data_IF_438400094095
#
_entry.id   IF_438400094095
#
_cell.length_a   1.000
_cell.length_b   1.000
_cell.length_c   1.000
_cell.angle_alpha   90.00
_cell.angle_beta   90.00
_cell.angle_gamma   90.00
#
_symmetry.space_group_name_H-M   'P 1'
#
loop_
_entity.id
_entity.type
_entity.pdbx_description
1 polymer ?
#
# COMPACT_ATOMS: atom_id res chain seq x y z
N UNK A 1 -39.36 -31.94 -14.12
CA UNK A 1 -40.01 -30.79 -13.01
C UNK A 1 -38.77 -30.74 -11.82
N UNK A 2 -38.65 -30.50 -11.42
CA UNK A 2 -37.79 -30.16 -9.89
C UNK A 2 -37.29 -28.38 -9.71
N UNK A 3 -38.30 -27.53 -9.21
CA UNK A 3 -38.21 -26.04 -9.06
C UNK A 3 -36.52 -25.93 -8.72
N UNK A 4 -36.02 -24.29 -9.77
CA UNK A 4 -34.69 -23.85 -8.89
C UNK A 4 -35.48 -22.73 -8.12
N UNK A 5 -35.00 -22.24 -6.94
CA UNK A 5 -34.80 -21.23 -6.39
C UNK A 5 -36.34 -20.59 -5.86
N UNK A 6 -36.51 -20.70 -4.32
CA UNK A 6 -36.95 -20.13 -3.56
C UNK A 6 -36.09 -19.77 -2.36
N UNK A 7 -35.67 -20.51 -2.07
CA UNK A 7 -35.09 -20.53 -0.71
C UNK A 7 -34.00 -19.34 -0.13
N UNK A 8 -33.15 -19.15 -1.91
CA UNK A 8 -31.83 -18.34 -1.69
C UNK A 8 -32.23 -16.88 -1.72
N UNK A 9 -33.70 -16.78 -2.46
CA UNK A 9 -33.86 -15.20 -2.55
C UNK A 9 -34.56 -14.96 -1.43
N UNK A 10 -34.71 -15.49 -0.55
CA UNK A 10 -35.87 -14.97 0.77
C UNK A 10 -34.99 -14.76 1.45
N UNK A 11 -33.81 -15.21 1.27
CA UNK A 11 -32.61 -14.72 2.89
C UNK A 11 -31.78 -13.57 2.88
N UNK A 12 -31.79 -13.54 0.91
CA UNK A 12 -31.87 -11.83 0.62
C UNK A 12 -32.47 -10.57 0.76
N UNK A 13 -33.48 -11.01 1.03
CA UNK A 13 -34.82 -9.93 1.05
C UNK A 13 -35.00 -9.14 2.39
N UNK A 14 -33.73 -9.87 2.90
CA UNK A 14 -33.69 -9.39 4.83
C UNK A 14 -32.56 -8.55 5.72
N UNK A 15 -31.44 -8.17 4.59
CA UNK A 15 -30.40 -7.40 4.56
C UNK A 15 -30.69 -5.94 4.85
N UNK A 16 -30.14 -5.60 5.98
CA UNK A 16 -30.19 -4.02 6.10
C UNK A 16 -28.78 -3.21 5.23
N UNK A 17 -29.52 -2.45 4.93
CA UNK A 17 -28.53 -0.99 5.07
C UNK A 17 -27.84 -0.82 5.88
N UNK A 18 -26.23 -0.84 6.01
CA UNK A 18 -25.89 0.02 7.11
C UNK A 18 -24.52 0.79 6.46
N UNK A 19 -24.74 2.38 6.72
CA UNK A 19 -23.69 3.22 6.44
C UNK A 19 -22.58 2.96 6.77
N UNK A 20 -20.92 3.06 6.19
CA UNK A 20 -19.55 3.23 7.00
C UNK A 20 -19.90 4.55 7.48
N UNK A 21 -19.86 4.78 8.44
CA UNK A 21 -19.61 6.42 9.33
C UNK A 21 -18.00 6.56 9.75
N UNK A 22 -17.47 6.91 9.14
CA UNK A 22 -16.24 7.96 9.88
C UNK A 22 -16.44 9.20 10.62
N UNK A 23 -16.14 8.75 12.20
CA UNK A 23 -16.22 10.33 13.15
C UNK A 23 -14.44 10.58 12.90
N UNK A 24 -13.61 10.43 12.77
CA UNK A 24 -12.54 10.74 12.86
C UNK A 24 -12.08 12.71 12.33
N UNK A 25 -11.45 12.87 12.95
CA UNK A 25 -11.76 14.53 13.10
C UNK A 25 -10.60 14.46 12.79
N UNK A 26 -9.84 15.59 12.29
CA UNK A 26 -8.56 16.44 11.75
C UNK A 26 -7.72 17.09 13.10
N UNK A 27 -8.28 17.67 14.08
CA UNK A 27 -8.17 18.57 15.32
C UNK A 27 -7.61 17.39 16.36
N UNK A 28 -8.41 16.10 16.39
CA UNK A 28 -8.12 15.02 17.32
C UNK A 28 -6.45 14.50 16.67
N UNK A 29 -6.68 14.35 15.36
CA UNK A 29 -5.27 13.47 15.09
C UNK A 29 -4.45 14.29 14.69
N UNK A 30 -4.33 15.17 14.33
CA UNK A 30 -3.20 16.52 14.21
C UNK A 30 -2.50 16.18 15.52
N UNK A 31 -2.09 16.28 16.40
CA UNK A 31 -1.21 15.53 18.06
C UNK A 31 -0.82 14.95 17.74
N UNK A 32 -0.92 13.55 17.50
CA UNK A 32 -0.86 12.04 17.33
C UNK A 32 -0.13 12.25 16.04
N UNK A 33 -0.10 12.77 15.12
CA UNK A 33 0.33 12.94 13.89
C UNK A 33 2.14 13.72 14.26
N UNK A 34 2.22 15.00 14.27
CA UNK A 34 3.16 15.53 14.78
C UNK A 34 4.27 14.53 15.77
N UNK A 35 3.50 14.35 16.54
CA UNK A 35 4.60 13.14 17.59
C UNK A 35 5.21 12.20 16.97
N UNK A 36 4.47 11.37 16.34
CA UNK A 36 4.94 10.24 15.45
C UNK A 36 5.74 10.77 14.22
N UNK A 37 5.83 12.12 13.38
CA UNK A 37 6.47 12.76 12.86
C UNK A 37 7.96 13.23 13.45
N UNK A 38 7.53 13.52 14.41
CA UNK A 38 8.95 14.27 14.96
C UNK A 38 9.88 13.33 15.81
N UNK A 39 9.51 11.84 16.11
CA UNK A 39 9.96 10.38 16.70
C UNK A 39 10.75 9.77 15.58
N UNK A 40 9.96 10.13 14.47
CA UNK A 40 10.15 9.53 12.69
C UNK A 40 11.75 9.96 12.46
N UNK A 41 11.57 11.55 12.38
CA UNK A 41 12.83 12.09 12.34
C UNK A 41 13.88 12.23 13.07
N UNK A 42 13.35 12.34 14.61
CA UNK A 42 14.43 12.06 15.39
C UNK A 42 15.02 10.55 15.57
N UNK A 43 14.53 9.42 15.25
CA UNK A 43 15.07 8.15 15.52
C UNK A 43 15.42 7.41 14.26
N UNK A 44 15.71 8.69 12.48
CA UNK A 44 15.93 8.19 11.71
C UNK A 44 14.90 6.86 10.65
N UNK A 45 13.73 6.86 10.82
CA UNK A 45 12.60 6.33 10.72
C UNK A 45 12.41 5.24 11.19
N UNK A 46 13.08 4.78 12.18
CA UNK A 46 13.38 3.39 13.16
C UNK A 46 12.21 3.67 14.26
N UNK A 47 11.44 4.59 14.35
CA UNK A 47 9.90 4.69 14.84
C UNK A 47 8.86 4.45 14.08
N UNK A 48 8.90 4.09 12.56
CA UNK A 48 8.18 3.60 11.60
C UNK A 48 6.94 2.50 12.14
N UNK A 49 6.90 1.62 13.04
CA UNK A 49 5.97 0.79 13.63
C UNK A 49 5.35 1.38 14.37
N UNK A 50 5.64 2.48 15.22
CA UNK A 50 4.72 3.00 15.82
C UNK A 50 3.83 4.01 15.34
N UNK A 51 4.58 5.32 14.59
CA UNK A 51 3.37 5.82 13.49
C UNK A 51 2.57 4.97 13.27
N UNK A 52 2.80 3.84 12.36
CA UNK A 52 1.92 3.34 11.89
C UNK A 52 0.80 2.74 12.65
N UNK A 53 1.04 2.37 13.79
CA UNK A 53 0.28 1.45 14.71
C UNK A 53 -0.92 2.19 15.28
N UNK A 54 -0.05 3.94 15.88
CA UNK A 54 -1.04 5.00 16.18
C UNK A 54 -2.06 5.13 15.35
N UNK A 55 -1.50 5.44 13.68
CA UNK A 55 -2.65 5.97 12.75
C UNK A 55 -3.71 4.89 12.64
N UNK A 56 -3.30 3.37 12.19
CA UNK A 56 -4.42 2.66 12.14
C UNK A 56 -5.20 2.43 13.24
N UNK A 57 -4.62 2.90 15.00
CA UNK A 57 -5.59 2.77 15.87
C UNK A 57 -6.91 3.42 15.63
N UNK A 58 -6.38 5.20 15.46
CA UNK A 58 -6.98 6.00 15.20
C UNK A 58 -8.22 5.79 13.85
N UNK A 59 -7.72 5.34 12.74
CA UNK A 59 -9.06 4.90 11.91
C UNK A 59 -9.74 3.68 12.01
N UNK A 60 -9.28 3.11 11.98
CA UNK A 60 -10.23 2.15 12.58
C UNK A 60 -10.93 2.55 13.87
N UNK A 61 -10.58 2.95 15.12
CA UNK A 61 -11.30 3.20 16.21
C UNK A 61 -12.43 4.10 16.00
N UNK A 62 -12.43 5.29 14.54
CA UNK A 62 -13.18 6.08 14.20
C UNK A 62 -14.18 5.26 13.10
N UNK A 63 -13.79 4.40 13.11
CA UNK A 63 -14.60 4.08 11.77
C UNK A 63 -15.17 2.41 12.28
N UNK A 64 -17.10 2.56 12.06
CA UNK A 64 -17.83 2.41 12.60
C UNK A 64 -19.00 1.68 11.19
N UNK A 65 -19.06 0.20 11.51
CA UNK A 65 -19.36 -0.63 10.32
C UNK A 65 -20.79 -1.34 11.22
N UNK A 66 -22.26 -1.03 10.60
CA UNK A 66 -23.28 -1.61 11.55
C UNK A 66 -23.27 -1.06 13.12
N UNK A 67 -22.89 0.07 13.04
CA UNK A 67 -22.77 0.28 14.91
C UNK A 67 -21.81 0.32 15.91
N UNK A 68 -20.94 -0.87 15.37
CA UNK A 68 -19.96 -0.88 15.95
C UNK A 68 -18.69 -0.31 15.41
N UNK A 69 -17.64 0.22 16.42
CA UNK A 69 -16.16 0.41 16.20
C UNK A 69 -15.36 -0.59 15.54
N UNK A 70 -14.48 -0.80 14.39
CA UNK A 70 -13.16 -1.58 14.18
C UNK A 70 -12.24 -1.18 15.43
N UNK A 71 -11.58 -2.18 15.33
CA UNK A 71 -10.20 -2.65 16.63
C UNK A 71 -9.28 -2.77 16.15
N UNK A 72 -8.09 -2.58 16.43
CA UNK A 72 -6.62 -2.40 16.07
C UNK A 72 -5.95 -2.63 17.27
N UNK A 73 -5.00 -3.80 17.03
CA UNK A 73 -4.77 -4.56 18.85
C UNK A 73 -3.14 -5.04 18.50
N UNK A 74 -2.55 -4.37 17.38
CA UNK A 74 -1.01 -4.59 16.55
C UNK A 74 0.14 -3.98 18.30
N UNK A 75 0.87 -4.77 18.58
CA UNK A 75 1.84 -4.57 19.24
C UNK A 75 3.06 -3.93 18.32
N UNK A 76 3.11 -2.83 18.48
CA UNK A 76 4.44 -1.75 17.66
C UNK A 76 5.86 -2.20 17.86
N UNK A 77 6.31 -2.57 19.28
CA UNK A 77 7.48 -3.61 19.18
C UNK A 77 7.55 -5.02 18.67
N UNK A 78 6.90 -5.59 18.56
CA UNK A 78 6.83 -7.17 17.67
C UNK A 78 7.07 -6.58 16.18
N UNK A 79 6.38 -5.49 15.44
CA UNK A 79 6.73 -5.11 14.40
C UNK A 79 7.88 -4.57 14.15
N UNK A 80 8.61 -4.08 15.21
CA UNK A 80 10.06 -3.51 15.20
C UNK A 80 11.11 -4.65 15.29
N UNK A 81 11.21 -5.33 16.05
CA UNK A 81 11.98 -6.73 16.39
C UNK A 81 11.25 -7.42 14.98
N UNK A 82 10.63 -7.48 14.21
CA UNK A 82 10.73 -8.17 12.90
C UNK A 82 11.41 -7.54 11.81
N UNK A 83 11.22 -5.90 11.99
CA UNK A 83 11.82 -5.17 10.63
C UNK A 83 13.63 -5.19 11.17
N UNK A 84 13.67 -5.03 12.26
CA UNK A 84 15.04 -5.15 12.95
C UNK A 84 15.75 -6.25 12.71
N UNK A 85 15.39 -7.15 12.38
CA UNK A 85 15.82 -8.91 12.26
C UNK A 85 16.01 -8.58 10.49
N UNK A 86 15.08 -8.34 10.11
CA UNK A 86 14.96 -7.79 8.75
C UNK A 86 16.26 -7.01 7.57
N UNK A 87 16.58 -5.89 8.65
CA UNK A 87 17.35 -5.02 8.96
C UNK A 87 19.14 -5.49 8.61
N UNK A 88 19.52 -6.00 9.69
CA UNK A 88 20.23 -6.83 10.02
C UNK A 88 20.71 -7.89 8.98
N UNK A 89 19.94 -8.53 8.99
CA UNK A 89 20.08 -9.41 8.01
C UNK A 89 20.73 -9.40 6.65
N UNK A 90 19.77 -8.32 6.08
CA UNK A 90 19.87 -7.82 4.70
C UNK A 90 21.19 -7.11 4.75
N UNK A 91 21.39 -6.22 5.84
CA UNK A 91 22.72 -5.35 5.60
C UNK A 91 23.99 -6.46 6.10
N UNK A 92 23.57 -7.53 6.48
CA UNK A 92 24.81 -8.84 6.82
C UNK A 92 25.06 -9.35 5.66
N UNK A 93 24.07 -9.71 5.01
CA UNK A 93 24.17 -10.27 3.89
C UNK A 93 24.71 -9.16 2.55
N UNK A 94 24.67 -7.92 2.64
CA UNK A 94 25.23 -6.78 1.76
C UNK A 94 26.89 -6.70 2.20
N UNK A 95 27.32 -6.64 3.38
CA UNK A 95 28.64 -6.59 3.72
C UNK A 95 28.97 -7.61 3.56
N UNK A 96 28.51 -9.10 3.60
CA UNK A 96 29.16 -9.85 2.49
C UNK A 96 29.54 -10.21 1.31
N UNK A 97 28.52 -9.89 1.18
CA UNK A 97 28.52 -9.75 -0.90
C UNK A 97 29.54 -8.33 -0.48
N UNK A 98 29.94 -7.57 -0.59
CA UNK A 98 30.84 -6.59 -0.72
C UNK A 98 32.01 -7.18 -0.02
N UNK A 99 32.56 -7.99 0.92
CA UNK A 99 33.71 -8.32 0.72
C UNK A 99 34.49 -9.58 -0.02
N UNK A 100 33.27 -9.68 -0.95
CA UNK A 100 33.66 -11.19 -2.33
C UNK A 100 34.64 -10.73 -3.42
N UNK A 101 34.92 -9.28 -3.35
CA UNK A 101 35.93 -8.62 -4.52
C UNK A 101 35.40 -8.56 -5.96
N UNK A 102 35.83 -9.48 -6.86
CA UNK A 102 35.64 -9.87 -8.29
C UNK A 102 34.38 -10.77 -8.22
N UNK A 103 33.69 -10.60 -7.00
CA UNK A 103 32.56 -11.74 -7.62
C UNK A 103 31.70 -11.53 -6.58
N UNK A 104 31.26 -9.72 -6.25
CA UNK A 104 30.61 -9.62 -5.63
C UNK A 104 29.25 -9.27 -6.62
N UNK A 105 29.51 -9.08 -7.82
CA UNK A 105 28.27 -9.13 -8.71
C UNK A 105 27.40 -10.62 -8.69
N UNK A 106 27.89 -11.56 -8.35
CA UNK A 106 27.56 -12.76 -8.61
C UNK A 106 26.83 -12.85 -6.69
N UNK A 107 27.28 -12.30 -5.75
CA UNK A 107 26.37 -11.82 -4.72
C UNK A 107 25.59 -10.74 -4.82
N UNK A 108 25.26 -9.58 -5.55
CA UNK A 108 24.22 -9.05 -5.77
C UNK A 108 23.07 -9.47 -6.27
N UNK A 109 23.41 -10.87 -7.56
CA UNK A 109 22.56 -11.29 -8.18
C UNK A 109 21.37 -12.02 -7.39
N UNK A 110 22.58 -12.82 -6.31
CA UNK A 110 22.06 -14.02 -5.46
C UNK A 110 20.67 -13.36 -4.43
N UNK A 111 21.18 -12.11 -4.13
CA UNK A 111 20.32 -10.78 -3.31
C UNK A 111 19.42 -10.96 -3.57
N UNK A 112 19.24 -10.43 -4.70
CA UNK A 112 17.99 -10.11 -5.76
C UNK A 112 17.15 -11.05 -6.07
N UNK A 113 17.68 -12.31 -6.17
CA UNK A 113 16.88 -13.48 -6.56
C UNK A 113 16.62 -13.82 -5.21
N UNK A 114 17.12 -13.63 -4.15
CA UNK A 114 16.50 -13.91 -2.95
C UNK A 114 15.57 -12.68 -2.73
N UNK A 115 15.34 -11.76 -2.88
CA UNK A 115 14.12 -10.46 -2.60
C UNK A 115 12.91 -11.00 -3.64
N UNK A 116 13.53 -10.77 -4.93
CA UNK A 116 12.11 -11.94 -5.58
C UNK A 116 11.56 -12.79 -5.01
N UNK A 117 12.30 -13.49 -4.16
CA UNK A 117 11.66 -14.98 -3.90
C UNK A 117 10.77 -14.61 -2.72
N UNK A 118 11.48 -13.42 -1.69
CA UNK A 118 11.32 -12.87 -0.29
C UNK A 118 9.93 -12.39 0.20
N UNK A 119 9.66 -11.03 -1.34
CA UNK A 119 9.16 -9.90 -1.14
C UNK A 119 7.41 -10.64 -1.05
N UNK A 120 6.73 -12.01 -2.24
CA UNK A 120 5.35 -12.22 -1.73
C UNK A 120 5.30 -12.91 -0.55
N UNK A 121 6.55 -13.29 0.00
CA UNK A 121 5.99 -14.05 1.60
C UNK A 121 6.07 -13.03 2.88
N UNK A 122 6.83 -11.98 2.84
CA UNK A 122 6.69 -10.75 3.63
C UNK A 122 5.68 -9.86 3.24
N UNK A 123 5.07 -9.66 1.79
CA UNK A 123 3.69 -9.46 1.95
C UNK A 123 2.49 -10.05 2.57
N UNK A 124 2.61 -11.26 2.66
CA UNK A 124 1.42 -12.57 3.21
C UNK A 124 1.79 -12.53 4.69
N UNK A 125 2.92 -11.96 5.06
CA UNK A 125 2.92 -12.26 6.79
C UNK A 125 3.17 -10.61 7.45
N UNK A 126 3.30 -9.39 6.67
CA UNK A 126 2.40 -8.42 6.95
C UNK A 126 1.02 -8.26 6.42
N UNK A 127 0.31 -9.00 5.56
CA UNK A 127 -1.31 -8.64 6.16
C UNK A 127 -1.49 -10.02 6.80
N UNK A 128 -1.18 -10.96 6.79
CA UNK A 128 -1.35 -11.79 8.03
C UNK A 128 -1.34 -11.18 9.52
N UNK A 129 -0.46 -10.41 9.82
CA UNK A 129 -0.50 -9.70 10.62
C UNK A 129 -1.77 -8.84 10.93
N UNK A 130 -1.51 -7.90 9.74
CA UNK A 130 -2.45 -6.88 9.94
C UNK A 130 -4.06 -7.20 10.11
N UNK A 131 -4.57 -8.23 9.31
CA UNK A 131 -5.59 -8.57 9.78
C UNK A 131 -6.08 -9.50 11.14
N UNK A 132 -5.14 -10.62 11.60
CA UNK A 132 -5.05 -11.23 12.78
C UNK A 132 -4.92 -9.90 14.38
N UNK A 133 -4.91 -8.66 13.93
CA UNK A 133 -4.65 -7.76 14.74
C UNK A 133 -5.94 -6.55 14.43
N UNK A 134 -6.84 -6.60 13.33
CA UNK A 134 -7.91 -6.16 13.27
C UNK A 134 -9.25 -7.24 13.54
N UNK A 135 -10.00 -6.20 14.43
CA UNK A 135 -11.28 -6.69 15.25
C UNK A 135 -12.42 -5.97 14.93
N UNK A 136 -13.49 -6.77 14.86
CA UNK A 136 -14.79 -6.00 14.39
C UNK A 136 -15.48 -6.98 15.58
N UNK A 137 -16.83 -6.60 16.16
CA UNK A 137 -17.43 -6.83 17.23
C UNK A 137 -17.23 -7.82 17.75
N UNK A 138 -15.64 -7.88 18.45
CA UNK A 138 -15.19 -8.96 19.70
C UNK A 138 -14.51 -9.76 18.67
N UNK A 139 -14.57 -10.08 17.64
CA UNK A 139 -13.91 -11.02 16.45
C UNK A 139 -13.13 -10.83 15.78
N UNK A 140 -11.79 -11.04 15.91
CA UNK A 140 -10.43 -10.74 14.95
C UNK A 140 -10.58 -11.41 13.82
N UNK A 141 -10.34 -10.38 12.37
CA UNK A 141 -9.92 -10.70 11.01
C UNK A 141 -8.92 -11.80 11.16
N UNK A 142 -8.94 -12.71 10.64
CA UNK A 142 -7.63 -13.59 9.65
C UNK A 142 -7.31 -13.78 8.05
N UNK A 143 -6.39 -13.99 7.64
CA UNK A 143 -6.03 -14.33 6.58
C UNK A 143 -5.92 -15.70 6.49
N UNK A 144 -7.51 -16.68 5.48
CA UNK A 144 -7.08 -18.21 5.40
C UNK A 144 -6.86 -18.18 4.08
N UNK A 145 -5.49 -17.98 3.74
CA UNK A 145 -4.31 -18.39 2.54
C UNK A 145 -2.91 -18.60 3.16
N UNK A 146 -2.58 -19.58 2.41
CA UNK A 146 -1.09 -20.44 2.41
C UNK A 146 -0.10 -19.54 2.35
N UNK A 147 1.51 -19.43 2.37
CA UNK A 147 2.34 -19.27 1.99
C UNK A 147 2.23 -19.24 0.58
N UNK A 148 2.17 -20.14 0.40
CA UNK A 148 2.08 -20.87 -1.38
C UNK A 148 1.16 -20.24 -2.53
N UNK A 149 -0.44 -19.26 -1.76
CA UNK A 149 -1.25 -18.84 -2.60
C UNK A 149 -0.46 -17.78 -3.23
N UNK A 150 0.59 -16.76 -1.73
CA UNK A 150 0.79 -15.58 -1.91
C UNK A 150 1.89 -15.21 -3.09
N UNK A 151 2.88 -16.84 -2.59
CA UNK A 151 3.77 -17.02 -4.37
C UNK A 151 2.79 -17.01 -5.92
N UNK A 152 2.14 -17.75 -5.87
CA UNK A 152 1.02 -17.54 -6.65
C UNK A 152 0.27 -16.65 -7.32
N UNK A 153 -0.15 -15.80 -6.11
CA UNK A 153 -0.75 -14.30 -6.67
C UNK A 153 0.23 -13.18 -7.03
N UNK A 154 1.54 -13.50 -6.62
CA UNK A 154 2.08 -11.88 -6.26
C UNK A 154 3.62 -12.19 -7.08
N UNK A 155 3.92 -13.52 -7.49
CA UNK A 155 5.41 -13.56 -7.98
C UNK A 155 5.75 -13.05 -9.39
N UNK A 156 4.74 -13.18 -10.32
CA UNK A 156 5.04 -12.47 -11.90
C UNK A 156 5.24 -10.87 -11.30
N UNK A 157 4.41 -9.92 -10.48
CA UNK A 157 4.36 -9.09 -10.63
C UNK A 157 5.97 -8.43 -9.61
N UNK A 158 6.18 -9.25 -8.52
CA UNK A 158 7.37 -9.16 -7.74
C UNK A 158 8.42 -8.85 -8.71
N UNK A 159 8.50 -10.37 -9.66
CA UNK A 159 10.01 -10.08 -10.70
C UNK A 159 9.90 -9.41 -11.71
N UNK A 160 8.98 -8.57 -12.06
CA UNK A 160 8.52 -7.76 -13.00
C UNK A 160 9.04 -6.17 -12.00
N UNK A 161 9.13 -5.78 -11.19
CA UNK A 161 9.38 -4.85 -9.89
C UNK A 161 11.24 -5.06 -9.69
N UNK A 162 11.52 -6.38 -9.31
CA UNK A 162 12.75 -6.61 -8.82
C UNK A 162 13.98 -6.02 -10.24
N UNK A 163 13.58 -7.29 -11.33
CA UNK A 163 13.94 -6.80 -12.88
C UNK A 163 14.35 -5.15 -13.44
N UNK A 164 12.75 -4.15 -12.44
CA UNK A 164 13.28 -2.65 -13.05
C UNK A 164 14.55 -2.65 -11.80
N UNK A 165 14.48 -2.95 -10.62
CA UNK A 165 15.82 -2.44 -9.88
C UNK A 165 16.72 -2.97 -10.33
N UNK A 166 16.87 -4.72 -10.91
CA UNK A 166 18.43 -4.70 -11.39
C UNK A 166 18.94 -3.71 -13.21
N UNK A 167 17.74 -3.52 -13.57
CA UNK A 167 17.57 -2.79 -14.60
C UNK A 167 18.35 -0.91 -14.69
N UNK A 168 17.86 -0.51 -13.29
CA UNK A 168 17.90 0.49 -12.52
C UNK A 168 19.71 0.60 -12.34
N UNK A 169 20.14 -0.18 -11.48
CA UNK A 169 21.57 -0.59 -10.79
C UNK A 169 22.44 -0.59 -12.88
N UNK A 170 21.96 -1.38 -13.51
CA UNK A 170 22.32 -1.35 -15.09
C UNK A 170 23.00 -0.21 -15.42
N UNK A 171 21.57 0.55 -15.41
CA UNK A 171 22.15 2.03 -15.90
C UNK A 171 22.84 2.41 -14.96
N UNK A 172 22.94 2.68 -14.17
CA UNK A 172 24.22 3.03 -13.13
C UNK A 172 25.21 2.64 -13.38
N UNK A 173 25.88 1.99 -13.67
CA UNK A 173 26.81 1.12 -13.95
C UNK A 173 27.51 1.60 -15.47
N UNK A 174 26.48 1.25 -16.86
CA UNK A 174 26.84 1.51 -17.52
C UNK A 174 27.27 3.14 -17.48
N UNK A 175 26.47 3.99 -16.91
CA UNK A 175 26.91 5.61 -16.89
C UNK A 175 28.18 6.00 -16.31
N UNK A 176 29.01 5.26 -15.25
CA UNK A 176 30.18 4.71 -14.61
C UNK A 176 31.15 4.37 -15.82
N UNK A 177 31.00 3.91 -16.69
CA UNK A 177 31.84 3.12 -17.70
C UNK A 177 31.95 3.84 -19.17
N UNK A 178 30.72 4.94 -19.14
CA UNK A 178 31.01 6.06 -20.37
C UNK A 178 30.11 5.91 -21.56
N UNK A 179 29.47 4.16 -20.96
CA UNK A 179 28.22 3.97 -21.98
C UNK A 179 26.97 4.54 -22.01
N UNK A 180 26.91 5.76 -22.64
CA UNK A 180 25.72 6.72 -22.56
C UNK A 180 24.64 5.85 -23.11
N UNK A 181 24.70 5.47 -24.27
CA UNK A 181 23.51 4.75 -24.97
C UNK A 181 22.81 3.90 -24.25
N UNK A 182 23.61 2.85 -23.91
CA UNK A 182 23.30 1.61 -22.60
C UNK A 182 22.79 2.31 -21.73
N UNK A 183 23.21 3.33 -20.78
CA UNK A 183 23.03 3.71 -19.77
C UNK A 183 21.42 4.28 -19.83
N UNK A 184 20.93 5.33 -20.66
CA UNK A 184 19.32 5.43 -21.12
C UNK A 184 18.57 4.35 -21.33
N UNK A 185 19.14 3.04 -22.29
CA UNK A 185 18.07 2.08 -22.58
C UNK A 185 17.73 1.40 -21.15
N UNK A 186 18.89 0.80 -20.66
CA UNK A 186 18.55 0.17 -19.10
C UNK A 186 17.80 1.19 -18.22
N UNK A 187 18.21 2.80 -18.27
CA UNK A 187 17.31 3.84 -17.57
C UNK A 187 16.02 3.76 -17.96
N UNK A 188 15.62 3.99 -19.15
CA UNK A 188 14.28 3.85 -19.47
C UNK A 188 13.49 2.70 -19.32
N UNK A 189 14.24 1.07 -19.44
CA UNK A 189 13.57 -0.33 -19.26
C UNK A 189 13.12 -0.29 -17.64
N UNK A 190 13.97 0.58 -16.45
CA UNK A 190 14.00 0.14 -15.23
C UNK A 190 12.78 1.50 -15.01
N UNK A 191 12.90 2.44 -15.11
CA UNK A 191 11.37 3.33 -15.01
C UNK A 191 9.99 2.56 -15.98
N UNK A 192 10.01 2.35 -16.79
CA UNK A 192 8.90 1.69 -17.62
C UNK A 192 8.62 0.17 -16.77
N UNK A 193 9.37 -0.44 -16.29
CA UNK A 193 9.33 -1.48 -15.55
C UNK A 193 9.06 -1.28 -13.70
N UNK A 194 8.90 -0.32 -13.51
CA UNK A 194 8.41 0.19 -12.26
C UNK A 194 6.96 1.02 -12.28
N UNK A 195 6.98 1.68 -13.60
CA UNK A 195 5.65 2.00 -14.11
C UNK A 195 4.35 0.84 -14.13
N UNK A 196 5.18 -0.09 -14.32
CA UNK A 196 3.98 -0.92 -14.79
C UNK A 196 4.06 -2.32 -13.56
N UNK A 197 5.32 -2.50 -13.25
CA UNK A 197 5.38 -3.56 -11.98
C UNK A 197 4.76 -3.03 -10.51
N UNK A 198 5.31 -1.97 -10.38
CA UNK A 198 4.41 -1.29 -8.78
C UNK A 198 2.57 -1.31 -9.04
N UNK A 199 1.96 -0.58 -10.15
CA UNK A 199 0.59 -1.05 -9.71
C UNK A 199 0.22 -2.19 -9.98
N UNK A 200 0.86 -3.11 -10.54
CA UNK A 200 0.54 -4.59 -11.18
C UNK A 200 0.52 -5.30 -9.63
N UNK A 201 1.68 -4.97 -8.66
CA UNK A 201 2.09 -5.11 -7.78
C UNK A 201 1.03 -5.33 -6.65
N UNK A 202 0.24 -3.85 -6.46
CA UNK A 202 -0.01 -3.57 -5.71
C UNK A 202 -1.71 -4.06 -6.12
N UNK A 203 -2.06 -3.89 -7.23
CA UNK A 203 -3.61 -4.75 -7.47
C UNK A 203 -3.43 -6.01 -7.25
N UNK A 204 -2.45 -6.97 -7.48
CA UNK A 204 -2.19 -8.32 -7.31
C UNK A 204 -2.55 -8.37 -5.65
N UNK A 205 -1.77 -7.34 -4.84
CA UNK A 205 -1.63 -7.41 -3.20
C UNK A 205 -3.23 -7.37 -3.12
N UNK A 206 -4.12 -6.47 -3.44
CA UNK A 206 -5.17 -6.17 -2.87
C UNK A 206 -6.28 -6.86 -2.69
N UNK A 207 -6.24 -7.60 -4.58
CA UNK A 207 -7.17 -9.15 -4.76
C UNK A 207 -6.57 -10.09 -3.99
N UNK A 208 -5.17 -10.49 -3.52
CA UNK A 208 -4.94 -11.51 -2.58
C UNK A 208 -5.72 -11.25 -0.96
N UNK A 209 -5.68 -9.67 -0.35
CA UNK A 209 -6.06 -9.40 0.51
C UNK A 209 -7.71 -9.58 0.55
N UNK A 210 -8.24 -9.24 -0.77
CA UNK A 210 -9.81 -9.49 -0.71
C UNK A 210 -9.98 -11.03 -0.81
N UNK A 211 -9.68 -11.47 -1.41
CA UNK A 211 -9.97 -13.08 -1.67
C UNK A 211 -9.52 -14.10 -0.41
N UNK A 212 -8.68 -13.83 0.21
CA UNK A 212 -8.63 -14.62 1.30
C UNK A 212 -8.91 -14.18 2.77
N UNK A 213 -9.33 -12.86 3.19
CA UNK A 213 -9.41 -12.08 4.02
C UNK A 213 -11.13 -12.84 4.26
N UNK A 214 -10.94 -13.19 5.89
CA UNK A 214 -11.49 -14.01 6.66
C UNK A 214 -12.37 -13.80 7.94
N UNK A 215 -13.15 -13.73 8.01
CA UNK A 215 -13.92 -13.14 9.49
C UNK A 215 -14.87 -14.13 10.27
N UNK A 216 -14.26 -14.49 11.59
CA UNK A 216 -14.65 -15.69 11.99
C UNK A 216 -14.52 -17.06 11.21
N UNK A 217 -15.71 -18.02 11.00
CA UNK A 217 -15.74 -18.93 10.32
C UNK A 217 -16.28 -18.63 9.01
N UNK A 218 -16.64 -17.11 8.47
CA UNK A 218 -17.12 -16.95 7.30
C UNK A 218 -16.04 -16.41 6.49
N UNK A 219 -15.90 -16.92 5.50
CA UNK A 219 -15.07 -16.79 3.80
C UNK A 219 -15.61 -16.04 3.28
N UNK A 220 -14.59 -15.43 1.85
CA UNK A 220 -15.34 -14.91 0.94
C UNK A 220 -16.18 -16.13 0.03
N UNK A 221 -17.08 -16.07 0.06
CA UNK A 221 -17.43 -16.87 -1.30
C UNK A 221 -17.56 -16.38 -2.69
N UNK A 222 -17.68 -15.07 -2.90
CA UNK A 222 -17.74 -14.76 -4.11
C UNK A 222 -16.22 -14.90 -4.21
N UNK A 223 -15.90 -15.29 -5.49
CA UNK A 223 -14.28 -14.79 -6.42
C UNK A 223 -14.27 -13.31 -6.51
N UNK A 224 -13.53 -12.75 -6.17
CA UNK A 224 -13.86 -11.09 -6.50
C UNK A 224 -13.66 -10.71 -8.15
N UNK A 225 -14.66 -9.75 -8.58
CA UNK A 225 -15.23 -9.74 -10.31
C UNK A 225 -14.13 -9.34 -10.68
N UNK A 226 -12.80 -8.82 -10.31
CA UNK A 226 -11.72 -8.47 -11.48
C UNK A 226 -11.18 -10.18 -11.58
N UNK A 227 -11.76 -10.20 -13.00
CA UNK A 227 -11.18 -11.29 -13.89
C UNK A 227 -9.41 -10.69 -14.37
N UNK A 228 -8.92 -11.87 -14.39
CA UNK A 228 -7.49 -12.13 -14.56
C UNK A 228 -7.23 -10.82 -15.68
N UNK A 229 -7.40 -10.57 -16.62
CA UNK A 229 -7.65 -9.82 -17.70
C UNK A 229 -7.95 -8.28 -17.63
N UNK A 230 -8.92 -7.98 -16.41
CA UNK A 230 -9.72 -6.79 -16.12
C UNK A 230 -8.99 -6.86 -14.85
N UNK A 231 -7.85 -7.07 -14.12
CA UNK A 231 -7.15 -6.69 -13.46
C UNK A 231 -5.52 -6.13 -14.15
N UNK A 232 -5.29 -7.00 -14.91
CA UNK A 232 -3.98 -6.31 -15.78
C UNK A 232 -4.36 -5.36 -16.57
N UNK A 233 -5.35 -5.18 -17.29
CA UNK A 233 -5.68 -4.21 -17.95
C UNK A 233 -5.89 -2.43 -17.23
N UNK A 234 -6.65 -2.99 -15.89
CA UNK A 234 -6.43 -1.96 -14.59
C UNK A 234 -4.97 -1.15 -14.36
N UNK A 235 -4.35 -2.43 -14.42
CA UNK A 235 -2.52 -1.86 -13.80
C UNK A 235 -2.02 -1.60 -14.97
N UNK A 236 -2.26 -1.64 -16.53
CA UNK A 236 -1.70 -1.39 -17.38
C UNK A 236 -1.66 0.24 -17.95
N UNK A 237 -3.19 0.92 -17.48
CA UNK A 237 -3.28 1.74 -17.68
C UNK A 237 -2.80 2.79 -16.92
N UNK A 238 -3.08 2.39 -15.35
CA UNK A 238 -2.64 3.05 -14.29
C UNK A 238 -0.89 3.10 -14.67
N UNK A 239 -0.14 2.23 -14.98
CA UNK A 239 1.25 2.20 -15.21
C UNK A 239 1.31 3.47 -16.39
N UNK A 240 0.58 3.30 -17.51
CA UNK A 240 0.91 4.17 -18.46
C UNK A 240 0.68 5.40 -17.96
N UNK A 241 -0.45 5.76 -16.97
CA UNK A 241 -0.63 7.65 -16.19
C UNK A 241 0.62 7.41 -15.42
N UNK A 242 1.33 6.68 -14.61
CA UNK A 242 2.54 6.87 -13.89
C UNK A 242 3.86 7.14 -15.17
N UNK A 243 3.79 6.18 -16.04
CA UNK A 243 4.74 6.72 -16.87
C UNK A 243 4.44 8.13 -17.88
N UNK A 244 3.15 8.63 -18.26
CA UNK A 244 3.24 9.68 -18.95
C UNK A 244 3.57 10.69 -17.49
N UNK A 245 3.65 10.92 -16.05
CA UNK A 245 3.72 11.83 -15.44
C UNK A 245 5.14 11.85 -15.00
N UNK A 246 5.56 10.79 -15.15
CA UNK A 246 6.98 10.99 -15.20
C UNK A 246 7.79 11.03 -16.10
N UNK A 247 7.27 11.20 -17.24
CA UNK A 247 7.78 11.72 -18.81
C UNK A 247 7.48 13.21 -18.37
N UNK A 248 6.27 13.53 -18.11
CA UNK A 248 5.41 15.19 -18.42
C UNK A 248 6.01 15.97 -17.23
N UNK A 249 5.95 15.74 -16.01
CA UNK A 249 5.82 16.41 -14.57
C UNK A 249 7.35 15.62 -14.25
N UNK A 250 7.79 14.26 -13.68
CA UNK A 250 9.05 14.36 -12.87
C UNK A 250 9.97 14.78 -13.76
N UNK A 251 10.63 13.99 -14.99
CA UNK A 251 11.81 14.28 -15.32
C UNK A 251 12.16 15.75 -15.68
N UNK A 252 11.02 17.01 -16.36
CA UNK A 252 11.68 18.04 -16.15
C UNK A 252 11.74 18.85 -15.02
N UNK A 253 10.48 18.32 -14.09
CA UNK A 253 11.09 18.96 -12.96
C UNK A 253 12.41 19.01 -12.19
N UNK A 254 13.04 17.63 -12.72
CA UNK A 254 14.30 16.94 -12.04
C UNK A 254 14.96 18.07 -12.57
N UNK A 255 15.31 18.03 -14.25
CA UNK A 255 16.09 18.54 -15.19
C UNK A 255 16.09 20.26 -14.62
N UNK A 256 14.51 20.60 -14.19
CA UNK A 256 14.90 22.02 -14.01
C UNK A 256 15.56 22.35 -12.54
N UNK A 257 14.97 21.34 -11.65
CA UNK A 257 15.76 21.38 -10.11
C UNK A 257 17.64 21.16 -10.40
N UNK A 258 18.31 20.39 -11.27
CA UNK A 258 19.26 20.30 -11.41
C UNK A 258 20.11 21.47 -11.82
N UNK A 259 19.34 21.91 -12.91
CA UNK A 259 19.79 23.36 -13.35
C UNK A 259 20.09 24.25 -12.51
N UNK A 260 19.32 24.46 -12.02
CA UNK A 260 18.98 25.97 -10.68
C UNK A 260 20.02 25.38 -9.35
N UNK A 261 20.10 24.37 -9.15
CA UNK A 261 20.76 23.83 -7.75
C UNK A 261 22.37 23.78 -8.13
N UNK A 262 22.64 23.16 -9.18
CA UNK A 262 23.86 22.58 -10.22
C UNK A 262 24.68 21.44 -9.61
N UNK A 263 23.28 20.83 -9.14
CA UNK A 263 23.90 19.16 -8.49
C UNK A 263 23.45 18.43 -9.60
N UNK A 264 24.62 18.95 -10.63
CA UNK A 264 25.29 17.38 -11.50
C UNK A 264 25.32 15.78 -11.30
N UNK A 265 24.06 15.05 -10.92
CA UNK A 265 24.70 13.77 -10.43
C UNK A 265 25.88 13.12 -11.08
N UNK A 266 26.31 13.50 -12.21
CA UNK A 266 28.12 13.14 -12.65
C UNK A 266 29.02 13.75 -11.68
N UNK A 267 28.80 15.26 -11.82
CA UNK A 267 29.82 15.31 -10.70
C UNK A 267 29.75 15.00 -9.00
N UNK A 268 28.26 14.50 -8.53
CA UNK A 268 28.41 13.44 -7.84
C UNK A 268 29.20 11.93 -7.33
N UNK A 269 28.71 11.68 -8.64
CA UNK A 269 29.23 9.95 -8.83
C UNK A 269 30.78 10.18 -8.94
N UNK A 270 31.52 11.80 -9.61
CA UNK A 270 33.41 11.42 -9.96
C UNK A 270 33.61 11.57 -8.76
N UNK A 271 33.16 12.56 -7.82
CA UNK A 271 33.44 12.14 -6.35
C UNK A 271 33.45 11.08 -5.68
N UNK A 272 32.49 10.76 -5.83
CA UNK A 272 32.33 9.37 -5.39
C UNK A 272 32.98 7.84 -5.32
N UNK A 273 33.49 7.94 -6.80
CA UNK A 273 35.01 7.02 -7.36
C UNK A 273 36.14 7.14 -6.48
N UNK A 274 36.14 8.35 -5.96
CA UNK A 274 38.22 8.79 -4.97
C UNK A 274 38.02 8.98 -3.82
N UNK A 275 36.67 8.93 -3.22
CA UNK A 275 37.06 8.75 -1.47
C UNK A 275 35.85 7.82 -0.62
N UNK A 276 36.27 7.18 -0.21
CA UNK A 276 35.55 6.42 0.40
C UNK A 276 34.46 6.87 1.06
N UNK A 277 34.53 7.95 2.00
CA UNK A 277 33.44 8.90 2.46
C UNK A 277 32.19 9.40 1.81
N UNK A 278 33.51 9.76 0.28
CA UNK A 278 31.58 10.04 -0.99
C UNK A 278 30.67 9.01 -1.15
N UNK A 279 31.17 7.72 -1.19
CA UNK A 279 30.12 6.98 -1.06
C UNK A 279 28.23 7.38 0.14
N UNK A 280 29.55 7.56 1.02
CA UNK A 280 28.10 7.45 1.96
C UNK A 280 27.41 9.38 1.54
N UNK A 281 27.97 9.82 1.39
CA UNK A 281 27.32 11.23 1.00
C UNK A 281 26.67 11.49 0.05
N UNK A 282 26.92 10.38 -1.15
CA UNK A 282 26.01 10.21 -2.75
C UNK A 282 24.83 9.18 -2.37
N UNK A 283 24.52 8.19 -1.39
CA UNK A 283 23.84 7.29 -0.94
C UNK A 283 22.67 8.71 -0.21
N UNK A 284 23.24 9.61 0.75
CA UNK A 284 22.40 10.63 1.34
C UNK A 284 21.69 11.30 0.39
N UNK A 285 21.86 11.39 -0.91
CA UNK A 285 21.57 12.28 -2.44
C UNK A 285 20.75 11.31 -3.17
N UNK A 286 21.23 10.40 -3.39
CA UNK A 286 20.48 9.31 -4.62
C UNK A 286 19.18 8.75 -3.79
N UNK A 287 19.11 8.01 -3.03
CA UNK A 287 18.01 7.22 -2.02
C UNK A 287 16.86 8.38 -1.74
N UNK A 288 16.92 9.45 -0.85
CA UNK A 288 16.23 10.46 -1.04
C UNK A 288 15.54 10.70 -2.49
N UNK A 289 15.87 10.94 -3.67
CA UNK A 289 16.30 11.70 -4.99
C UNK A 289 15.23 9.93 -5.83
N UNK A 290 15.62 8.81 -5.58
CA UNK A 290 15.26 7.74 -6.27
C UNK A 290 13.83 8.19 -5.25
N UNK A 291 13.62 7.64 -4.10
CA UNK A 291 12.55 7.31 -3.31
C UNK A 291 11.78 8.39 -3.40
N UNK A 292 11.76 9.88 -3.89
CA UNK A 292 10.87 10.67 -4.02
C UNK A 292 10.51 10.61 -5.55
N UNK A 293 11.60 10.13 -6.28
CA UNK A 293 10.71 9.94 -7.63
C UNK A 293 9.66 8.63 -7.71
N UNK A 294 9.99 7.96 -7.51
CA UNK A 294 9.42 6.49 -6.96
C UNK A 294 8.17 7.13 -6.25
N UNK A 295 7.59 7.99 -5.36
CA UNK A 295 7.09 8.30 -4.67
C UNK A 295 5.72 8.94 -5.64
N UNK A 296 6.88 9.86 -6.24
CA UNK A 296 5.84 10.70 -7.29
C UNK A 296 5.38 10.29 -8.36
N UNK A 297 5.88 9.04 -9.07
CA UNK A 297 5.04 7.91 -10.00
C UNK A 297 4.18 7.50 -9.85
N UNK A 298 3.81 6.91 -8.05
CA UNK A 298 2.54 6.31 -7.77
C UNK A 298 2.03 6.95 -7.21
N UNK A 299 2.00 8.74 -6.88
CA UNK A 299 1.33 9.62 -6.11
C UNK A 299 0.34 10.27 -6.99
N UNK A 300 0.43 10.48 -8.58
CA UNK A 300 -0.64 11.11 -9.56
C UNK A 300 -1.80 9.88 -9.64
N UNK A 301 -1.20 8.71 -10.16
CA UNK A 301 -2.15 7.58 -10.39
C UNK A 301 -2.95 6.76 -9.25
N UNK A 302 -2.60 7.18 -8.01
CA UNK A 302 -3.32 6.31 -6.93
C UNK A 302 -4.18 6.89 -6.26
N UNK A 303 -4.56 7.77 -6.40
CA UNK A 303 -6.56 8.01 -6.30
C UNK A 303 -7.37 7.83 -7.36
N UNK A 304 -6.84 7.44 -8.80
CA UNK A 304 -7.97 6.92 -9.63
C UNK A 304 -7.36 5.03 -9.38
N UNK A 305 -6.53 4.62 -9.16
CA UNK A 305 -6.18 3.41 -8.68
C UNK A 305 -7.30 2.68 -7.11
N UNK A 306 -6.70 3.72 -6.53
CA UNK A 306 -7.33 4.04 -5.27
C UNK A 306 -9.29 3.49 -5.17
N UNK A 307 -9.39 4.59 -6.04
CA UNK A 307 -11.37 4.48 -6.36
C UNK A 307 -11.79 3.26 -7.46
N UNK A 308 -10.74 3.12 -8.21
CA UNK A 308 -11.34 2.13 -9.29
C UNK A 308 -11.09 0.71 -8.33
N UNK A 309 -9.89 0.45 -7.76
CA UNK A 309 -9.93 -0.75 -6.75
C UNK A 309 -10.87 -1.02 -5.80
N UNK A 310 -10.91 0.13 -5.22
CA UNK A 310 -12.19 -0.12 -4.15
C UNK A 310 -13.30 -0.31 -3.92
N UNK A 311 -13.77 0.41 -5.53
CA UNK A 311 -15.64 0.31 -6.02
C UNK A 311 -15.94 -1.33 -6.56
N UNK A 312 -14.45 -1.86 -7.02
CA UNK A 312 -14.74 -2.94 -7.76
C UNK A 312 -14.46 -3.88 -6.73
N UNK A 313 -13.70 -3.85 -6.02
CA UNK A 313 -12.91 -5.28 -5.03
C UNK A 313 -13.77 -5.43 -4.03
N UNK A 314 -14.81 -4.04 -3.58
CA UNK A 314 -15.66 -3.71 -2.48
C UNK A 314 -16.99 -4.45 -2.79
N UNK A 315 -17.39 -4.15 -3.84
CA UNK A 315 -18.62 -4.70 -4.74
C UNK A 315 -18.85 -5.99 -4.47
N UNK A 316 -17.25 -6.81 -5.66
CA UNK A 316 -17.33 -7.79 -5.46
C UNK A 316 -16.92 -8.57 -4.29
N UNK A 317 -17.28 -8.35 -2.73
CA UNK A 317 -16.74 -8.90 -1.76
C UNK A 317 -18.24 -9.02 -1.19
N UNK A 318 -18.55 -10.37 -0.92
CA UNK A 318 -19.74 -11.11 -0.31
C UNK A 318 -19.09 -12.22 0.36
N UNK A 319 -19.82 -12.38 1.24
CA UNK A 319 -19.68 -13.12 2.53
C UNK A 319 -21.38 -13.50 2.85
N UNK A 320 -21.52 -14.72 3.47
CA UNK A 320 -23.43 -15.49 3.25
C UNK A 320 -23.89 -14.44 3.89
N UNK A 321 -23.66 -13.85 4.98
CA UNK A 321 -24.26 -13.10 5.70
C UNK A 321 -23.87 -11.34 5.64
N UNK A 322 -22.76 -10.81 4.98
CA UNK A 322 -22.44 -9.39 4.46
C UNK A 322 -21.91 -9.22 3.24
N UNK A 323 -23.03 -8.42 2.81
CA UNK A 323 -21.80 -7.86 1.31
C UNK A 323 -21.76 -6.32 1.27
N UNK A 324 -20.50 -5.76 0.78
CA UNK A 324 -19.98 -4.95 0.64
C UNK A 324 -20.62 -4.12 -0.88
N UNK A 325 -20.82 -2.64 -0.47
CA UNK A 325 -20.93 -1.65 -1.84
C UNK A 325 -20.43 -0.50 -1.63
N UNK A 326 -19.38 -0.36 -2.26
CA UNK A 326 -18.47 1.07 -2.53
C UNK A 326 -18.75 1.62 -3.82
N UNK A 327 -19.00 2.82 -4.18
CA UNK A 327 -19.12 3.91 -4.42
C UNK A 327 -18.75 5.38 -4.59
N UNK A 328 -17.11 5.24 -4.22
CA UNK A 328 -16.36 6.49 -4.22
C UNK A 328 -16.35 7.42 -5.50
N UNK A 329 -16.83 8.24 -5.46
CA UNK A 329 -17.19 9.33 -6.67
C UNK A 329 -15.67 9.68 -7.32
N UNK A 330 -15.16 9.22 -8.51
CA UNK A 330 -13.85 9.38 -9.05
C UNK A 330 -13.42 10.91 -9.05
N UNK A 331 -14.46 11.40 -8.94
CA UNK A 331 -13.95 12.91 -9.93
C UNK A 331 -13.97 13.70 -8.90
N UNK A 332 -14.92 13.47 -7.57
CA UNK A 332 -14.57 14.12 -6.17
C UNK A 332 -13.18 13.74 -5.53
N UNK A 333 -12.50 12.92 -5.33
CA UNK A 333 -11.97 12.03 -5.06
C UNK A 333 -10.11 12.47 -5.80
N UNK A 334 -10.48 12.74 -7.32
CA UNK A 334 -9.60 13.33 -8.06
C UNK A 334 -9.12 15.10 -7.55
N UNK A 335 -10.48 15.61 -7.92
CA UNK A 335 -10.37 17.11 -7.17
C UNK A 335 -9.70 17.42 -5.63
N UNK A 336 -10.24 16.52 -4.80
CA UNK A 336 -9.87 16.41 -3.51
C UNK A 336 -8.43 16.19 -3.08
N UNK A 337 -7.71 15.11 -3.70
CA UNK A 337 -5.96 14.45 -3.99
C UNK A 337 -5.73 15.82 -4.31
N UNK A 338 -6.16 16.45 -5.61
CA UNK A 338 -5.51 17.73 -6.12
C UNK A 338 -5.10 18.74 -5.19
N UNK A 339 -6.31 18.75 -4.70
CA UNK A 339 -6.25 20.49 -3.71
C UNK A 339 -5.97 20.25 -2.07
N UNK A 340 -5.34 18.61 -1.72
CA UNK A 340 -5.01 18.15 -0.83
C UNK A 340 -3.42 18.52 -0.77
N UNK A 341 -3.06 17.70 -2.20
CA UNK A 341 -1.56 17.73 -2.58
C UNK A 341 -0.99 19.14 -2.66
N UNK A 342 -1.31 20.19 -3.14
CA UNK A 342 -1.40 21.32 -3.28
C UNK A 342 -0.72 21.96 -1.67
N UNK A 343 -2.03 22.03 -1.30
CA UNK A 343 -1.74 22.23 0.47
C UNK A 343 -0.48 21.79 1.37
N UNK A 344 -0.24 20.49 1.35
CA UNK A 344 0.94 19.72 1.37
C UNK A 344 2.14 20.38 0.98
N UNK A 345 2.42 20.68 -0.16
CA UNK A 345 3.47 21.22 -0.72
C UNK A 345 3.73 22.45 -0.30
N UNK A 346 2.22 23.23 -0.05
CA UNK A 346 2.40 24.91 0.07
C UNK A 346 2.96 25.37 1.42
N UNK A 347 2.55 23.76 2.31
CA UNK A 347 2.87 24.00 4.05
C UNK A 347 4.20 22.95 4.45
N UNK A 348 4.75 22.85 3.39
CA UNK A 348 6.07 21.88 3.68
C UNK A 348 5.45 20.47 4.41
N UNK A 349 4.18 19.48 3.95
CA UNK A 349 3.38 18.71 4.81
C UNK A 349 2.90 19.14 6.25
N UNK A 350 2.84 19.65 6.69
CA UNK A 350 2.19 20.93 7.97
C UNK A 350 0.12 20.16 8.21
N UNK A 351 -0.03 20.43 6.41
CA UNK A 351 -1.36 20.07 6.18
C UNK A 351 -2.21 18.55 6.08
N UNK A 352 -0.74 17.84 6.11
CA UNK A 352 -1.29 16.19 5.67
C UNK A 352 -2.04 15.59 6.52
N UNK A 353 -2.20 15.84 8.20
CA UNK A 353 -3.33 15.44 8.94
C UNK A 353 -4.94 15.78 7.99
N UNK A 354 -4.96 17.08 7.74
CA UNK A 354 -6.29 17.50 7.47
C UNK A 354 -6.70 16.67 6.20
N UNK A 355 -5.12 16.54 5.27
CA UNK A 355 -5.62 16.18 3.96
C UNK A 355 -5.99 14.79 3.95
N UNK A 356 -5.25 13.70 5.31
CA UNK A 356 -5.72 12.13 5.48
C UNK A 356 -6.97 11.73 6.33
N UNK A 357 -7.59 13.39 6.75
CA UNK A 357 -8.44 12.46 7.63
C UNK A 357 -9.81 13.46 6.35
N UNK A 358 -9.70 14.08 5.71
CA UNK A 358 -10.63 14.04 4.47
C UNK A 358 -10.87 13.55 3.12
N UNK A 359 -9.76 12.60 3.58
CA UNK A 359 -9.55 11.40 2.03
C UNK A 359 -10.34 10.09 2.71
N UNK A 360 -9.83 10.04 4.20
CA UNK A 360 -10.26 8.87 4.85
C UNK A 360 -12.36 8.83 4.85
N UNK A 361 -12.09 10.49 5.08
CA UNK A 361 -14.01 10.40 4.93
C UNK A 361 -15.01 10.30 4.13
N UNK A 362 -14.05 10.59 2.99
CA UNK A 362 -14.62 10.29 1.51
C UNK A 362 -14.66 9.10 0.97
N UNK A 363 -13.54 8.27 1.19
CA UNK A 363 -13.51 6.95 0.95
C UNK A 363 -14.29 6.16 1.89
N UNK A 364 -14.33 6.11 2.85
CA UNK A 364 -14.79 5.08 3.97
C UNK A 364 -16.70 5.71 4.39
N UNK A 365 -17.42 6.84 4.23
CA UNK A 365 -18.31 7.50 3.88
C UNK A 365 -19.12 6.93 2.75
N UNK A 366 -18.33 6.46 1.05
CA UNK A 366 -18.60 5.89 0.03
C UNK A 366 -18.92 4.79 0.38
N UNK A 367 -18.52 3.64 1.34
CA UNK A 367 -18.99 2.22 1.48
C UNK A 367 -20.47 1.84 2.48
N UNK A 368 -21.37 1.31 1.76
CA UNK A 368 -22.20 0.49 2.78
C UNK A 368 -22.09 -1.45 2.96
N UNK A 369 -22.56 -1.27 3.79
CA UNK A 369 -22.69 -2.88 4.54
C UNK A 369 -24.21 -3.54 4.40
N UNK A 370 -24.83 -4.02 3.69
CA UNK A 370 -25.70 -4.84 3.75
C UNK A 370 -25.54 -6.45 4.42
N UNK A 371 -25.82 -6.15 5.80
CA UNK A 371 -25.76 -6.79 6.78
C UNK A 371 -27.31 -7.57 7.11
N UNK A 372 -26.91 -9.13 7.42
CA UNK A 372 -28.30 -10.04 7.48
C UNK A 372 -28.44 -9.81 9.00
N UNK A 373 -29.95 -9.63 9.39
CA UNK A 373 -30.23 -9.14 10.65
C UNK A 373 -29.80 -10.10 11.73
N UNK A 374 -29.80 -11.25 11.56
CA UNK A 374 -29.30 -12.57 12.58
C UNK A 374 -27.83 -12.47 12.64
N UNK A 375 -26.92 -12.11 12.22
CA UNK A 375 -25.68 -11.58 12.36
C UNK A 375 -25.76 -10.49 13.91
N UNK A 376 -26.68 -9.44 13.77
CA UNK A 376 -26.30 -7.92 14.54
C UNK A 376 -27.62 -8.04 15.43
N UNK A 377 -28.32 -9.62 15.59
CA UNK A 377 -29.16 -10.00 16.55
C UNK A 377 -28.46 -10.86 17.84
N UNK A 378 -27.96 -9.97 19.11
CA UNK A 378 -28.22 -10.64 20.45
C UNK A 378 -28.18 -9.66 21.74
N UNK A 379 -28.29 -8.32 20.92
CA UNK A 379 -28.00 -7.18 21.90
C UNK A 379 -29.35 -6.39 21.86
N UNK A 380 -30.55 -6.64 21.39
CA UNK A 380 -31.63 -5.63 21.10
C UNK A 380 -32.78 -5.96 21.92
N UNK A 381 -32.50 -7.00 22.46
CA UNK A 381 -33.91 -7.86 23.36
C UNK A 381 -33.91 -7.45 24.86
N UNK A 382 -33.43 -6.53 25.04
CA UNK A 382 -33.42 -5.93 26.53
C UNK A 382 -34.12 -4.64 27.12
N UNK A 383 -35.09 -4.24 26.27
CA UNK A 383 -35.42 -2.97 27.07
C UNK A 383 -37.38 -2.84 26.59
N UNK A 384 -37.51 -4.25 26.37
CA UNK A 384 -39.29 -4.24 27.15
C UNK A 384 -39.66 -3.75 28.80
N UNK A 385 -39.93 -2.86 29.12
CA UNK A 385 -40.52 -2.52 30.54
C UNK A 385 -41.43 -3.88 30.44
N UNK A 386 -41.51 -4.84 31.41
CA UNK A 386 -42.67 -5.56 31.95
C UNK A 386 -43.46 -4.64 32.35
N UNK A 387 -44.72 -4.40 31.79
CA UNK A 387 -45.87 -4.04 32.14
C UNK A 387 -46.57 -5.14 32.96
N UNK A 388 -45.85 -5.22 33.98
CA UNK A 388 -46.97 -5.19 35.66
C UNK A 388 -48.42 -4.64 35.29
N UNK A 389 -49.34 -5.61 35.29
CA UNK A 389 -50.82 -5.24 36.27
C UNK A 389 -52.05 -6.02 35.16
#
# INVERSE_FOLDING_TARGET
MLAPQRGAQNGLMQSVRHPVVFTGEAHTYRPLWRRNVLLLCLTLGLSFPWALTSKLRYLYGHTQVAGHALGYHANPLQMFLGNLLGMVLLNALYYGIAQMGSYAWMGVATLQLLMAVALPFMLHGFLSFQLTHTSWRGQRLHLAAGPRDAWHAMAVPTLIYIASGVMAVWAVMMLQADRRALAWLYGGLAVTGFCVGLPLLYVQFKRYQHRYAAWGSLRNQCEPDLSHGQSLGLSLRVGLLAWLACVLLVLPLTWLLSDWTGWEVRALLARAGTDGSAGFSMALVLLPGLAMGLAWMMALPYPYLGASLQNRLWSSTSHEAMRFESQVPLNALLRLSARNWLWVVVTLGWYFPVAAMAEARLRLQSVAVWVRPDLLGSEGASDTPQASA
#
